data_IF_828578102735
#
_entry.id   IF_828578102735
#
_cell.length_a   1.000
_cell.length_b   1.000
_cell.length_c   1.000
_cell.angle_alpha   90.00
_cell.angle_beta   90.00
_cell.angle_gamma   90.00
#
_symmetry.space_group_name_H-M   'P 1'
#
loop_
_entity.id
_entity.type
_entity.pdbx_description
1 polymer ?
#
# COMPACT_ATOMS: atom_id res chain seq x y z
N UNK A 1 10.45 -0.94 78.98
CA UNK A 1 11.05 -0.55 77.65
C UNK A 1 11.63 -1.73 76.91
N UNK A 2 10.15 -2.19 76.20
CA UNK A 2 10.15 -2.50 75.05
C UNK A 2 11.76 -2.79 73.63
N UNK A 3 11.87 -3.97 73.99
CA UNK A 3 12.86 -4.81 72.88
C UNK A 3 12.58 -5.95 72.63
N UNK A 4 11.53 -6.37 71.28
CA UNK A 4 11.06 -7.85 71.16
C UNK A 4 12.14 -8.49 70.02
N UNK A 5 12.27 -9.79 69.91
CA UNK A 5 13.41 -9.99 68.77
C UNK A 5 12.54 -9.93 67.66
N UNK A 6 13.38 -9.50 66.88
CA UNK A 6 12.88 -9.48 65.16
C UNK A 6 13.25 -11.07 64.68
N UNK A 7 12.27 -11.64 64.36
CA UNK A 7 12.57 -12.71 63.61
C UNK A 7 12.57 -12.18 62.13
N UNK A 8 13.86 -12.65 61.41
CA UNK A 8 14.11 -12.33 60.11
C UNK A 8 13.75 -13.90 59.70
N UNK A 9 12.76 -13.41 58.31
CA UNK A 9 12.04 -14.72 57.62
C UNK A 9 12.68 -14.65 57.02
N UNK A 10 13.31 -15.99 55.99
CA UNK A 10 14.48 -16.40 55.53
C UNK A 10 13.29 -16.17 54.22
N UNK A 11 13.44 -15.06 53.28
CA UNK A 11 13.12 -15.00 51.91
C UNK A 11 13.03 -16.17 51.28
N UNK A 12 11.97 -16.58 51.02
CA UNK A 12 11.97 -18.35 50.16
C UNK A 12 12.69 -18.10 48.75
N UNK A 13 13.72 -19.28 48.28
CA UNK A 13 13.92 -19.68 47.07
C UNK A 13 13.20 -20.37 46.58
N UNK A 14 12.08 -19.52 46.25
CA UNK A 14 10.86 -20.78 46.00
C UNK A 14 10.60 -19.71 44.83
N UNK A 15 10.71 -18.62 44.45
CA UNK A 15 9.69 -17.63 42.99
C UNK A 15 10.56 -17.72 41.78
N UNK A 16 11.62 -18.49 41.36
CA UNK A 16 12.28 -17.71 39.86
C UNK A 16 11.27 -18.98 38.98
N UNK A 17 11.01 -20.17 39.64
CA UNK A 17 10.53 -21.59 38.75
C UNK A 17 8.86 -21.43 38.34
N UNK A 18 8.23 -20.56 38.57
CA UNK A 18 7.12 -20.59 38.08
C UNK A 18 6.76 -19.38 36.90
N UNK A 19 7.72 -18.62 36.65
CA UNK A 19 7.40 -17.61 35.91
C UNK A 19 7.88 -18.02 34.49
N UNK A 20 8.65 -18.87 34.42
CA UNK A 20 9.16 -19.93 33.14
C UNK A 20 8.11 -20.91 32.84
N UNK A 21 7.19 -21.31 33.58
CA UNK A 21 6.37 -22.30 33.71
C UNK A 21 5.09 -21.97 32.34
N UNK A 22 4.43 -20.45 31.91
CA UNK A 22 3.87 -20.58 31.71
C UNK A 22 3.95 -20.32 29.67
N UNK A 23 4.94 -19.84 29.19
CA UNK A 23 5.33 -20.11 27.87
C UNK A 23 6.98 -20.67 27.61
N UNK A 24 7.16 -21.88 27.19
CA UNK A 24 8.54 -22.42 26.74
C UNK A 24 8.21 -22.20 25.03
N UNK A 25 8.73 -20.53 24.84
CA UNK A 25 8.83 -20.19 23.21
C UNK A 25 10.35 -19.76 23.34
N UNK A 26 11.06 -21.02 22.93
CA UNK A 26 12.39 -20.70 22.66
C UNK A 26 12.90 -19.52 21.84
N UNK A 27 14.13 -19.22 22.18
CA UNK A 27 15.03 -17.72 21.39
C UNK A 27 14.50 -17.80 20.09
N UNK A 28 14.75 -19.58 19.70
CA UNK A 28 14.53 -19.91 17.92
C UNK A 28 13.28 -19.86 17.63
N UNK A 29 12.45 -19.93 18.38
CA UNK A 29 10.47 -19.85 18.36
C UNK A 29 10.46 -18.49 17.76
N UNK A 30 10.77 -17.75 18.90
CA UNK A 30 10.39 -16.20 19.17
C UNK A 30 11.10 -15.73 17.53
N UNK A 31 12.18 -15.76 17.15
CA UNK A 31 12.50 -15.56 15.28
C UNK A 31 11.45 -16.27 14.70
N UNK A 32 11.09 -17.47 14.69
CA UNK A 32 10.29 -17.43 13.07
C UNK A 32 8.94 -17.04 14.20
N UNK A 33 8.28 -16.89 14.66
CA UNK A 33 7.28 -15.87 14.98
C UNK A 33 7.02 -14.54 14.65
N UNK A 34 8.39 -14.15 15.00
CA UNK A 34 8.47 -12.90 14.05
C UNK A 34 8.98 -12.60 12.72
N UNK A 35 9.69 -13.20 11.88
CA UNK A 35 9.13 -13.73 10.61
C UNK A 35 8.58 -13.91 9.78
N UNK A 36 7.53 -15.56 10.62
CA UNK A 36 5.85 -15.46 10.22
C UNK A 36 5.04 -13.87 10.06
N UNK A 37 5.47 -13.11 11.02
CA UNK A 37 4.58 -12.08 11.78
C UNK A 37 5.10 -10.86 9.88
N UNK A 38 6.11 -11.17 10.26
CA UNK A 38 6.68 -10.08 8.84
C UNK A 38 6.41 -10.54 7.22
N UNK A 39 6.50 -11.40 7.47
CA UNK A 39 5.84 -12.16 5.82
C UNK A 39 4.15 -12.27 5.77
N UNK A 40 3.34 -12.19 6.85
CA UNK A 40 2.36 -11.99 6.96
C UNK A 40 1.58 -10.36 6.27
N UNK A 41 2.82 -9.66 7.09
CA UNK A 41 2.76 -7.84 6.82
C UNK A 41 3.03 -7.65 5.91
N UNK A 42 4.02 -8.19 4.94
CA UNK A 42 4.67 -7.82 3.52
C UNK A 42 3.67 -8.18 2.18
N UNK A 43 2.93 -9.17 2.57
CA UNK A 43 1.94 -10.21 1.46
C UNK A 43 0.60 -9.73 1.90
N UNK A 44 0.45 -8.71 2.76
CA UNK A 44 -1.11 -8.05 3.56
C UNK A 44 -1.51 -7.47 1.56
N UNK A 45 -2.85 -7.94 1.39
CA UNK A 45 -2.86 -7.67 -0.04
C UNK A 45 -4.51 -7.04 0.66
N UNK A 46 -5.83 -6.36 -0.08
CA UNK A 46 -6.90 -6.51 -0.31
C UNK A 46 -7.42 -7.10 -0.35
N UNK A 47 -8.52 -7.35 0.20
CA UNK A 47 -9.42 -8.39 -0.80
C UNK A 47 -10.00 -8.02 -1.62
N UNK A 48 -10.26 -9.04 -2.83
CA UNK A 48 -11.08 -8.63 -3.98
C UNK A 48 -12.13 -8.43 -3.80
N UNK A 49 -12.70 -7.66 -4.53
CA UNK A 49 -14.45 -7.04 -4.18
C UNK A 49 -14.94 -7.77 -5.55
N UNK A 50 -16.01 -8.08 -6.03
CA UNK A 50 -16.29 -8.50 -6.98
C UNK A 50 -17.25 -7.10 -7.54
N UNK A 51 -16.63 -6.54 -8.58
CA UNK A 51 -17.85 -5.44 -9.32
C UNK A 51 -18.64 -6.03 -9.91
N UNK A 52 -20.19 -6.06 -9.28
CA UNK A 52 -20.99 -6.46 -10.62
C UNK A 52 -20.81 -5.68 -12.10
N UNK A 53 -21.62 -6.15 -12.81
CA UNK A 53 -21.15 -5.54 -14.05
C UNK A 53 -22.52 -4.78 -14.14
N UNK A 54 -23.46 -4.11 -14.03
CA UNK A 54 -24.23 -3.06 -14.13
C UNK A 54 -24.30 -2.16 -15.78
N UNK A 55 -25.47 -1.85 -16.48
CA UNK A 55 -25.30 -0.86 -17.34
C UNK A 55 -24.77 0.43 -17.14
N UNK A 56 -25.23 0.71 -15.62
CA UNK A 56 -24.92 1.99 -15.02
C UNK A 56 -23.33 1.87 -14.91
N UNK A 57 -23.25 3.74 -15.62
CA UNK A 57 -21.61 3.94 -15.21
C UNK A 57 -20.97 4.68 -13.84
N UNK A 58 -20.16 3.82 -12.81
CA UNK A 58 -20.13 4.54 -12.00
C UNK A 58 -18.71 5.42 -11.60
N UNK A 59 -18.55 6.18 -11.87
CA UNK A 59 -16.91 6.36 -12.38
C UNK A 59 -16.50 7.34 -11.16
N UNK A 60 -15.03 7.47 -11.17
CA UNK A 60 -14.22 8.23 -10.43
C UNK A 60 -12.79 8.73 -11.09
N UNK A 61 -12.97 10.05 -11.03
CA UNK A 61 -11.67 10.71 -11.48
C UNK A 61 -10.69 10.48 -10.90
N UNK A 62 -9.46 10.07 -11.42
CA UNK A 62 -8.04 10.46 -10.08
C UNK A 62 -6.81 11.33 -10.74
N UNK A 63 -6.44 12.00 -10.40
CA UNK A 63 -5.38 13.30 -10.47
C UNK A 63 -4.16 12.11 -10.38
N UNK A 64 -2.98 12.48 -10.99
CA UNK A 64 -1.84 11.96 -11.04
C UNK A 64 -0.69 12.37 -9.69
N UNK A 65 -1.01 13.06 -9.13
CA UNK A 65 -0.85 13.02 -7.84
C UNK A 65 -1.27 12.44 -6.84
N UNK A 66 -2.54 11.45 -6.82
CA UNK A 66 -3.11 11.11 -5.81
C UNK A 66 -2.16 9.38 -6.62
N UNK A 67 -2.14 9.56 -7.55
CA UNK A 67 -1.85 8.14 -7.90
C UNK A 67 -0.54 7.86 -7.91
N UNK A 68 0.35 8.76 -8.00
CA UNK A 68 1.88 8.81 -7.68
C UNK A 68 2.17 8.58 -5.94
N UNK A 69 1.17 9.23 -5.20
CA UNK A 69 1.35 8.82 -3.94
C UNK A 69 1.17 7.61 -3.53
N UNK A 70 -0.08 7.39 -3.48
CA UNK A 70 -0.77 5.71 -3.31
C UNK A 70 0.54 4.88 -3.91
N UNK A 71 1.08 4.77 -4.76
CA UNK A 71 1.91 3.59 -5.57
C UNK A 71 2.70 3.07 -4.21
N UNK A 72 3.72 4.19 -3.22
CA UNK A 72 4.81 3.44 -2.69
C UNK A 72 3.94 2.57 -1.49
N UNK A 73 2.77 2.47 -1.41
CA UNK A 73 1.85 1.61 -0.46
C UNK A 73 1.42 0.91 -0.43
N UNK A 74 0.47 0.25 0.64
CA UNK A 74 -0.06 -0.74 0.45
C UNK A 74 -1.83 -0.03 0.20
N UNK A 75 -1.72 1.04 0.08
CA UNK A 75 -3.17 2.07 -0.20
C UNK A 75 -3.45 2.15 -2.07
N UNK A 76 -2.80 2.05 -2.31
CA UNK A 76 -3.32 1.71 -3.66
C UNK A 76 -4.32 0.71 -3.90
N UNK A 77 -3.85 -0.35 -3.44
CA UNK A 77 -4.85 -2.10 -3.61
C UNK A 77 -6.18 -1.97 -2.38
N UNK A 78 -5.76 -1.01 -1.47
CA UNK A 78 -6.91 -0.26 -0.64
C UNK A 78 -7.97 0.13 -0.92
N UNK A 79 -7.59 1.60 -1.60
CA UNK A 79 -8.57 2.57 -2.31
C UNK A 79 -9.16 1.65 -3.23
N UNK A 80 -8.49 0.98 -4.64
CA UNK A 80 -9.32 0.42 -5.67
C UNK A 80 -10.18 -0.48 -4.75
N UNK A 81 -10.19 -1.54 -3.88
CA UNK A 81 -10.94 -2.32 -3.24
C UNK A 81 -12.27 -1.08 -2.29
N UNK A 82 -11.89 -0.62 -2.09
CA UNK A 82 -12.66 0.71 -1.60
C UNK A 82 -13.96 1.18 -2.21
N UNK A 83 -13.53 1.52 -3.67
CA UNK A 83 -13.90 1.64 -4.55
C UNK A 83 -14.74 0.90 -5.31
N UNK A 84 -14.53 -0.11 -5.00
CA UNK A 84 -14.77 -1.78 -5.65
C UNK A 84 -16.44 -1.31 -4.33
N UNK A 85 -15.92 -1.70 -3.30
CA UNK A 85 -17.18 -1.80 -2.25
C UNK A 85 -17.80 -0.47 -2.03
N UNK A 86 -17.93 0.45 -2.68
CA UNK A 86 -19.16 2.09 -3.01
C UNK A 86 -19.54 1.13 -4.28
N UNK A 87 -19.32 0.24 -4.99
CA UNK A 87 -20.16 0.14 -6.40
C UNK A 87 -19.42 0.95 -7.29
N UNK A 88 -18.86 1.25 -7.22
CA UNK A 88 -18.00 2.24 -7.83
C UNK A 88 -17.34 1.17 -9.13
N UNK A 89 -17.58 1.23 -10.45
CA UNK A 89 -16.57 0.20 -11.57
C UNK A 89 -16.01 0.77 -12.76
N UNK A 90 -15.56 2.30 -12.93
CA UNK A 90 -14.76 2.87 -13.38
C UNK A 90 -13.99 3.65 -13.13
N UNK A 91 -12.61 3.75 -13.36
CA UNK A 91 -11.43 4.46 -12.95
C UNK A 91 -11.19 5.49 -14.20
N UNK A 92 -10.71 6.97 -14.04
CA UNK A 92 -10.46 7.50 -14.72
C UNK A 92 -8.80 8.18 -14.69
N UNK A 93 -7.64 7.83 -14.54
CA UNK A 93 -6.66 8.10 -14.31
C UNK A 93 -6.17 9.35 -15.49
N UNK A 94 -5.91 10.16 -14.69
CA UNK A 94 -4.93 11.43 -15.49
C UNK A 94 -3.74 10.90 -15.77
N UNK A 95 -3.60 10.06 -16.88
CA UNK A 95 -1.69 9.83 -17.45
C UNK A 95 -1.54 11.03 -18.21
N UNK A 96 -1.93 11.87 -18.48
CA UNK A 96 -1.48 13.18 -18.77
C UNK A 96 -2.16 14.49 -18.44
N UNK A 97 -1.01 15.14 -17.63
CA UNK A 97 -1.44 16.42 -17.28
C UNK A 97 -0.23 17.75 -17.32
N UNK A 98 -0.62 18.52 -17.92
CA UNK A 98 0.45 20.07 -18.04
C UNK A 98 1.65 19.75 -19.01
N UNK A 99 1.39 18.81 -19.81
CA UNK A 99 2.59 18.38 -20.66
C UNK A 99 3.59 16.90 -20.26
N UNK A 100 3.19 16.62 -19.20
CA UNK A 100 3.87 15.40 -18.46
C UNK A 100 2.70 13.88 -18.42
N UNK A 101 4.05 13.30 -18.23
CA UNK A 101 3.14 11.38 -18.64
C UNK A 101 3.41 11.00 -17.05
N UNK A 102 2.32 10.29 -16.59
CA UNK A 102 2.24 9.40 -15.81
C UNK A 102 3.15 8.34 -15.43
N UNK A 103 3.37 7.91 -16.56
CA UNK A 103 4.57 6.48 -16.69
C UNK A 103 5.23 7.34 -17.45
N UNK A 104 6.31 6.27 -17.69
CA UNK A 104 7.61 5.78 -18.16
C UNK A 104 7.24 5.42 -20.00
N UNK A 105 7.31 6.91 -20.74
CA UNK A 105 7.41 6.61 -22.21
C UNK A 105 8.42 7.25 -22.90
N UNK A 106 8.69 5.97 -24.18
CA UNK A 106 9.37 6.33 -24.91
C UNK A 106 9.25 7.23 -26.38
N UNK A 107 7.87 7.21 -26.14
CA UNK A 107 7.37 7.89 -27.44
C UNK A 107 7.59 9.61 -26.69
N UNK A 108 6.78 10.38 -25.27
CA UNK A 108 7.51 11.48 -25.03
C UNK A 108 8.67 11.73 -24.68
N UNK A 109 9.17 10.75 -24.28
CA UNK A 109 11.09 10.99 -24.33
C UNK A 109 11.29 11.33 -25.91
N UNK A 110 10.64 11.29 -26.97
CA UNK A 110 11.25 11.03 -28.44
C UNK A 110 10.66 12.99 -28.97
N UNK A 111 9.37 12.88 -28.66
CA UNK A 111 8.64 13.86 -28.93
C UNK A 111 8.95 14.93 -28.13
N UNK A 112 9.28 14.75 -26.59
CA UNK A 112 9.83 16.30 -25.80
C UNK A 112 10.56 16.65 -26.01
N UNK A 113 10.94 17.93 -26.27
CA UNK A 113 12.82 18.57 -25.58
C UNK A 113 13.09 17.89 -24.42
N UNK A 114 12.40 18.09 -23.40
CA UNK A 114 12.84 17.70 -21.95
C UNK A 114 13.32 16.44 -22.27
N UNK A 115 12.99 15.18 -22.66
CA UNK A 115 12.75 14.28 -22.85
C UNK A 115 12.44 13.21 -21.03
N UNK A 116 12.01 14.49 -20.44
CA UNK A 116 11.94 14.15 -18.35
C UNK A 116 10.63 14.19 -18.39
N UNK A 117 9.45 13.14 -17.61
CA UNK A 117 8.36 13.88 -16.95
C UNK A 117 8.67 14.22 -15.43
N UNK A 118 8.06 15.01 -14.97
CA UNK A 118 8.47 15.09 -13.53
C UNK A 118 8.10 13.90 -12.77
N UNK A 119 6.67 13.45 -13.45
CA UNK A 119 5.28 12.57 -12.85
C UNK A 119 5.79 11.28 -13.13
N UNK A 120 6.59 10.97 -14.10
CA UNK A 120 6.98 10.01 -14.53
C UNK A 120 8.35 9.41 -13.76
N UNK A 121 9.04 10.57 -12.60
CA UNK A 121 10.14 10.18 -12.13
C UNK A 121 10.60 9.72 -10.75
N UNK A 122 9.24 8.66 -10.45
CA UNK A 122 9.81 7.48 -9.80
C UNK A 122 10.19 6.72 -9.66
N UNK A 123 11.35 6.13 -9.32
CA UNK A 123 12.86 5.41 -10.04
C UNK A 123 12.22 3.84 -9.23
N UNK A 124 12.00 3.53 -10.51
CA UNK A 124 12.14 1.93 -10.36
C UNK A 124 10.77 1.68 -10.56
N UNK A 125 9.48 2.16 -10.80
CA UNK A 125 8.41 1.96 -11.14
C UNK A 125 7.28 2.43 -12.01
N UNK A 126 6.56 2.09 -13.12
CA UNK A 126 5.59 2.68 -13.43
C UNK A 126 3.96 2.32 -12.92
N UNK A 127 3.89 3.69 -12.37
CA UNK A 127 2.83 4.10 -11.65
C UNK A 127 1.31 3.94 -12.23
N UNK A 128 1.29 3.75 -13.98
CA UNK A 128 0.02 3.68 -14.16
C UNK A 128 -0.10 2.36 -14.36
N UNK A 129 1.12 1.13 -14.70
CA UNK A 129 0.98 -0.34 -14.76
C UNK A 129 0.19 -0.58 -13.33
N UNK A 130 0.79 -0.37 -12.36
CA UNK A 130 0.29 -0.66 -11.01
C UNK A 130 -1.25 -0.44 -10.73
N UNK A 131 -1.75 0.97 -10.55
CA UNK A 131 -2.79 1.21 -11.13
C UNK A 131 -3.98 0.43 -12.23
N UNK A 132 -3.32 -0.11 -13.02
CA UNK A 132 -3.89 -1.08 -13.51
C UNK A 132 -4.28 -2.11 -13.45
N UNK A 133 -2.87 -2.77 -13.24
CA UNK A 133 -3.07 -4.18 -12.12
C UNK A 133 -4.31 -4.30 -11.20
N UNK A 134 -3.83 -3.16 -10.20
CA UNK A 134 -4.98 -3.36 -9.20
C UNK A 134 -6.27 -2.74 -9.08
N UNK A 135 -6.38 -2.24 -10.84
CA UNK A 135 -8.29 -1.89 -11.14
C UNK A 135 -8.12 -2.60 -11.33
N UNK A 136 -7.76 -3.58 -12.53
CA UNK A 136 -8.59 -4.40 -13.01
C UNK A 136 -8.46 -6.23 -11.96
N UNK A 137 -7.68 -6.16 -10.84
CA UNK A 137 -7.76 -6.79 -10.12
C UNK A 137 -9.15 -6.85 -9.48
N UNK A 138 -9.70 -5.32 -8.65
CA UNK A 138 -10.88 -5.52 -8.23
C UNK A 138 -12.26 -5.29 -9.59
N UNK A 139 -12.15 -6.02 -10.64
CA UNK A 139 -13.07 -5.43 -11.82
C UNK A 139 -13.26 -4.26 -12.35
N UNK A 140 -12.32 -3.06 -11.84
CA UNK A 140 -12.57 -2.02 -12.54
C UNK A 140 -12.47 -2.04 -13.80
N UNK A 141 -12.70 -0.90 -14.47
CA UNK A 141 -12.99 -0.37 -15.89
C UNK A 141 -12.18 0.85 -15.99
N UNK A 142 -10.71 0.85 -16.47
CA UNK A 142 -9.35 1.99 -16.27
C UNK A 142 -9.72 2.47 -17.55
N UNK A 143 -10.01 4.04 -17.59
CA UNK A 143 -10.26 4.62 -18.70
C UNK A 143 -8.94 6.17 -18.54
N UNK A 144 -8.26 6.09 -19.61
CA UNK A 144 -7.14 6.93 -19.36
C UNK A 144 -7.50 8.68 -19.50
N UNK A 145 -7.42 9.25 -18.83
CA UNK A 145 -8.31 10.58 -18.68
C UNK A 145 -6.78 11.78 -19.35
N UNK A 146 -6.62 12.39 -20.28
CA UNK A 146 -5.62 13.30 -20.53
C UNK A 146 -6.06 14.84 -20.45
N UNK A 147 -5.73 15.69 -19.47
CA UNK A 147 -6.41 16.84 -18.77
C UNK A 147 -5.66 17.88 -19.25
N UNK A 148 -6.55 18.66 -20.08
CA UNK A 148 -6.51 19.90 -20.98
C UNK A 148 -5.96 19.14 -22.03
N UNK A 149 -6.15 18.27 -22.67
CA UNK A 149 -6.21 17.37 -23.76
C UNK A 149 -4.12 17.10 -24.39
N UNK A 150 -3.95 16.75 -25.16
CA UNK A 150 -2.62 15.81 -25.52
C UNK A 150 -1.40 17.03 -25.74
N UNK A 151 -1.33 18.08 -25.62
CA UNK A 151 0.17 19.04 -25.77
C UNK A 151 1.67 18.77 -25.21
N UNK A 152 2.34 18.63 -26.58
CA UNK A 152 3.68 18.06 -25.82
C UNK A 152 4.61 19.57 -25.83
N UNK A 153 4.54 19.66 -24.42
CA UNK A 153 5.52 20.84 -24.39
C UNK A 153 7.02 21.22 -25.90
N UNK A 154 7.23 22.15 -26.46
CA UNK A 154 8.13 21.67 -27.22
C UNK A 154 9.20 22.69 -26.74
N UNK A 155 8.97 23.90 -25.93
CA UNK A 155 9.96 24.35 -25.40
C UNK A 155 11.30 24.18 -24.44
#
# INVERSE_FOLDING_TARGET
MIEGPVVRLKSGKHDRVFLDRCFPIGAGDRFWLCARFWVVVALWQAPIVPVTKTSEIRGVWMTNRSASLMHYTTRLDETMANLARHRLNTLYPCVWNRGQTLHPSGVFQRASRTGRSLLAQLPGYDVLSGLVQQGHRQHLRVIPWFEYGLMIPIR
#
